data_IF_337689060617
#
_entry.id   IF_337689060617
#
_cell.length_a   1.000
_cell.length_b   1.000
_cell.length_c   1.000
_cell.angle_alpha   90.00
_cell.angle_beta   90.00
_cell.angle_gamma   90.00
#
_symmetry.space_group_name_H-M   'P 1'
#
loop_
_entity.id
_entity.type
_entity.pdbx_description
1 polymer ?
#
# COMPACT_ATOMS: atom_id res chain seq x y z
N UNK A 1 22.79 2.36 -59.87
CA UNK A 1 23.80 2.15 -58.82
C UNK A 1 24.38 3.57 -58.11
N UNK A 2 23.79 3.39 -56.68
CA UNK A 2 23.34 2.83 -55.77
C UNK A 2 22.48 3.29 -54.73
N UNK A 3 21.86 2.83 -54.26
CA UNK A 3 21.03 2.60 -52.99
C UNK A 3 21.12 3.49 -51.48
N UNK A 4 20.79 4.81 -50.90
CA UNK A 4 20.64 5.02 -49.89
C UNK A 4 19.26 5.41 -49.25
N UNK A 5 19.30 3.81 -48.37
CA UNK A 5 18.13 3.74 -47.46
C UNK A 5 18.39 5.05 -46.45
N UNK A 6 17.37 5.86 -46.42
CA UNK A 6 17.17 6.73 -45.10
C UNK A 6 16.37 6.06 -43.73
N UNK A 7 17.22 5.52 -43.42
CA UNK A 7 17.07 4.33 -42.33
C UNK A 7 16.47 5.33 -41.19
N UNK A 8 15.26 4.93 -40.98
CA UNK A 8 14.30 5.97 -39.47
C UNK A 8 14.77 5.34 -38.00
N UNK A 9 15.44 5.77 -37.60
CA UNK A 9 16.04 5.74 -36.42
C UNK A 9 15.79 6.83 -35.64
N UNK A 10 14.26 6.34 -34.54
CA UNK A 10 14.53 7.38 -33.16
C UNK A 10 13.06 6.72 -32.69
N UNK A 11 12.58 5.49 -32.13
CA UNK A 11 11.84 4.73 -31.88
C UNK A 11 12.66 3.44 -31.17
N UNK A 12 12.68 4.25 -29.89
CA UNK A 12 13.31 2.48 -28.75
C UNK A 12 14.25 3.34 -27.68
N UNK A 13 14.28 3.85 -26.82
CA UNK A 13 13.74 3.00 -25.54
C UNK A 13 13.74 3.46 -24.39
N UNK A 14 12.01 4.30 -24.26
CA UNK A 14 11.84 4.14 -22.98
C UNK A 14 11.46 2.64 -22.51
N UNK A 15 12.63 1.82 -22.47
CA UNK A 15 12.27 0.47 -21.68
C UNK A 15 12.38 0.92 -19.95
N UNK A 16 10.65 1.03 -19.45
CA UNK A 16 10.61 1.28 -18.14
C UNK A 16 11.14 -0.24 -17.68
N UNK A 17 12.49 0.31 -17.26
CA UNK A 17 13.03 -0.64 -16.18
C UNK A 17 11.79 -1.23 -15.28
N UNK A 18 10.92 -2.16 -15.22
CA UNK A 18 9.71 -3.02 -14.93
C UNK A 18 10.61 -4.15 -13.58
N UNK A 19 11.38 -3.42 -12.99
CA UNK A 19 12.57 -3.72 -11.89
C UNK A 19 11.37 -5.32 -11.28
N UNK A 20 12.06 -6.66 -11.34
CA UNK A 20 11.40 -8.04 -11.12
C UNK A 20 11.13 -7.82 -9.52
N UNK A 21 10.21 -7.52 -8.86
CA UNK A 21 9.68 -7.43 -7.94
C UNK A 21 9.42 -8.71 -7.27
N UNK A 22 10.10 -9.37 -5.67
CA UNK A 22 9.59 -10.16 -5.64
C UNK A 22 8.12 -10.27 -5.33
N UNK A 23 7.43 -11.25 -4.78
CA UNK A 23 6.08 -11.28 -4.01
C UNK A 23 5.86 -12.15 -3.20
N UNK A 24 5.22 -11.37 -1.70
CA UNK A 24 5.11 -11.79 -0.57
C UNK A 24 3.73 -12.57 -1.07
N UNK A 25 3.52 -13.47 -0.75
CA UNK A 25 2.30 -13.98 -0.94
C UNK A 25 1.56 -15.03 0.53
N UNK A 26 0.53 -14.70 0.31
CA UNK A 26 -0.56 -15.33 1.52
C UNK A 26 -1.56 -15.97 1.30
N UNK A 27 -2.24 -16.93 1.90
CA UNK A 27 -3.58 -17.80 1.27
C UNK A 27 -4.55 -16.86 0.79
N UNK A 28 -4.52 -15.58 1.50
CA UNK A 28 -5.82 -14.55 1.57
C UNK A 28 -5.31 -13.17 0.70
N UNK A 29 -3.94 -12.88 0.86
CA UNK A 29 -3.76 -11.83 -0.55
C UNK A 29 -1.98 -12.06 -1.15
N UNK A 30 -1.92 -11.12 -1.84
CA UNK A 30 -0.08 -11.02 -2.73
C UNK A 30 -0.09 -9.61 -2.67
N UNK A 31 1.64 -9.38 -2.32
CA UNK A 31 2.07 -7.98 -2.70
C UNK A 31 2.92 -7.71 -3.19
N UNK A 32 3.43 -6.87 -3.87
CA UNK A 32 4.65 -7.10 -4.63
C UNK A 32 5.77 -6.84 -3.92
N UNK A 33 6.95 -6.80 -3.46
CA UNK A 33 8.02 -6.90 -2.61
C UNK A 33 9.25 -6.12 -3.49
N UNK A 34 9.45 -4.68 -3.35
CA UNK A 34 10.90 -4.05 -3.94
C UNK A 34 12.13 -4.78 -3.95
N UNK A 35 13.07 -4.80 -4.76
CA UNK A 35 14.30 -5.39 -4.66
C UNK A 35 14.79 -4.54 -3.18
N UNK A 36 15.65 -5.30 -2.43
CA UNK A 36 16.28 -4.47 -1.09
C UNK A 36 15.66 -4.24 -0.22
N UNK A 37 14.82 -4.66 0.14
CA UNK A 37 13.02 -4.69 0.63
C UNK A 37 13.47 -6.14 1.55
N UNK A 38 12.96 -6.02 2.79
CA UNK A 38 12.72 -7.05 3.52
C UNK A 38 11.31 -7.16 4.36
N UNK A 39 11.23 -8.69 4.16
CA UNK A 39 9.34 -8.77 4.75
C UNK A 39 9.66 -9.67 5.69
N UNK A 40 8.48 -9.09 6.72
CA UNK A 40 8.78 -10.45 8.21
C UNK A 40 7.39 -10.77 8.43
N UNK A 41 6.69 -11.22 9.22
CA UNK A 41 5.48 -11.80 9.91
C UNK A 41 5.83 -11.68 10.98
N UNK A 42 4.91 -10.89 11.96
CA UNK A 42 5.54 -10.81 13.71
C UNK A 42 4.03 -10.79 13.81
N UNK A 43 3.79 -12.25 14.52
CA UNK A 43 2.01 -12.77 15.27
C UNK A 43 1.07 -11.90 14.48
N UNK A 44 1.36 -12.50 13.10
CA UNK A 44 -0.41 -12.46 11.50
C UNK A 44 0.22 -11.01 11.28
N UNK A 45 0.82 -9.99 11.54
CA UNK A 45 1.67 -8.96 11.22
C UNK A 45 2.27 -8.90 10.05
N UNK A 46 1.89 -8.63 9.09
CA UNK A 46 3.27 -8.74 7.54
C UNK A 46 3.77 -7.15 7.51
N UNK A 47 5.64 -7.20 7.87
CA UNK A 47 5.76 -6.16 7.58
C UNK A 47 7.15 -6.10 6.72
N UNK A 48 6.85 -4.94 5.78
CA UNK A 48 7.69 -5.06 4.57
C UNK A 48 8.39 -3.72 4.47
N UNK A 49 9.69 -3.41 4.62
CA UNK A 49 10.50 -3.07 4.92
C UNK A 49 11.73 -1.84 4.16
N UNK A 50 12.26 -0.91 3.83
CA UNK A 50 13.59 -0.94 3.29
C UNK A 50 14.94 -1.43 3.87
N UNK A 51 15.78 -1.65 3.43
CA UNK A 51 17.08 -2.19 4.28
C UNK A 51 17.61 -1.10 5.64
N UNK A 52 16.76 0.07 5.38
CA UNK A 52 17.46 1.35 6.36
C UNK A 52 16.24 1.74 7.37
N UNK A 53 14.87 0.73 7.26
CA UNK A 53 14.27 0.92 8.24
C UNK A 53 13.14 2.12 8.82
N UNK A 54 13.30 3.07 7.26
CA UNK A 54 13.13 4.27 7.19
C UNK A 54 11.54 4.42 7.50
N UNK A 55 10.46 3.44 7.22
CA UNK A 55 9.44 3.37 7.00
C UNK A 55 8.95 1.86 6.70
N UNK A 56 7.69 1.61 6.83
CA UNK A 56 6.72 -0.07 6.55
C UNK A 56 5.45 0.12 5.66
N UNK A 57 4.98 -0.97 5.10
CA UNK A 57 4.44 -1.23 4.67
C UNK A 57 3.85 -2.26 5.74
N UNK A 58 2.32 -2.20 7.11
CA UNK A 58 1.89 -3.25 7.56
C UNK A 58 0.85 -3.82 6.79
N UNK A 59 0.34 -4.79 6.84
CA UNK A 59 -0.53 -5.93 6.44
C UNK A 59 -1.25 -6.62 8.15
N UNK A 60 -2.25 -6.23 8.57
CA UNK A 60 -3.08 -6.79 8.96
C UNK A 60 -4.21 -7.23 8.71
N UNK A 61 -4.98 -9.10 9.21
CA UNK A 61 -6.03 -9.40 8.50
C UNK A 61 -6.63 -10.28 10.13
N UNK A 62 -7.78 -9.65 9.60
CA UNK A 62 -8.97 -9.97 11.03
C UNK A 62 -9.77 -10.70 10.13
N UNK A 63 -10.59 -12.23 10.94
CA UNK A 63 -11.52 -12.83 10.90
C UNK A 63 -12.52 -12.62 12.18
N UNK A 64 -13.68 -12.61 11.91
CA UNK A 64 -15.02 -13.08 12.66
C UNK A 64 -14.87 -11.20 13.75
N UNK A 65 -14.70 -10.42 13.47
CA UNK A 65 -14.60 -9.08 13.62
C UNK A 65 -16.42 -8.69 13.80
N UNK A 66 -16.98 -8.67 14.74
CA UNK A 66 -17.84 -7.93 15.00
C UNK A 66 -17.84 -6.45 15.18
N UNK A 67 -17.28 -5.76 13.69
CA UNK A 67 -17.47 -4.41 13.30
C UNK A 67 -18.40 -3.97 12.47
N UNK A 68 -19.28 -3.32 12.97
CA UNK A 68 -20.54 -2.95 12.16
C UNK A 68 -20.17 -1.86 10.54
N UNK A 69 -20.44 -2.13 9.81
CA UNK A 69 -19.72 -0.91 8.46
C UNK A 69 -19.80 0.58 9.23
N UNK A 70 -20.68 0.96 9.50
CA UNK A 70 -21.01 2.32 10.06
C UNK A 70 -20.29 2.76 11.25
N UNK A 71 -19.75 1.86 11.75
CA UNK A 71 -18.80 1.92 12.70
C UNK A 71 -17.36 1.51 11.56
N UNK A 72 -17.18 1.77 10.89
CA UNK A 72 -15.63 1.71 10.00
C UNK A 72 -15.00 2.81 10.46
N UNK A 73 -15.42 3.81 9.89
CA UNK A 73 -14.36 5.39 9.75
C UNK A 73 -14.13 5.37 10.97
N UNK A 74 -14.69 4.99 12.22
CA UNK A 74 -14.78 5.91 13.44
C UNK A 74 -13.23 4.93 14.17
N UNK A 75 -13.69 3.39 13.73
CA UNK A 75 -12.37 2.87 13.83
C UNK A 75 -11.41 2.78 13.51
N UNK A 76 -10.99 3.49 12.21
CA UNK A 76 -9.79 3.95 11.40
C UNK A 76 -8.88 5.21 11.77
N UNK A 77 -10.01 5.88 12.26
CA UNK A 77 -9.85 7.50 12.65
C UNK A 77 -9.32 7.05 14.72
N UNK A 78 -9.16 5.98 15.25
CA UNK A 78 -9.35 5.63 16.20
C UNK A 78 -7.90 4.51 15.78
N UNK A 79 -7.47 3.89 15.32
CA UNK A 79 -6.28 3.17 15.39
C UNK A 79 -4.83 4.67 15.43
N UNK A 80 -5.23 5.94 14.88
CA UNK A 80 -4.29 7.00 14.78
C UNK A 80 -4.79 8.27 15.95
N UNK A 81 -5.74 7.79 16.86
CA UNK A 81 -6.44 8.61 17.99
C UNK A 81 -6.44 9.84 17.29
N UNK A 82 -6.99 9.95 15.99
CA UNK A 82 -7.26 10.98 15.37
C UNK A 82 -8.48 11.92 15.47
N UNK A 83 -8.61 13.21 15.91
CA UNK A 83 -9.58 14.13 16.21
C UNK A 83 -10.33 14.57 14.61
N UNK A 84 -10.16 13.95 13.30
CA UNK A 84 -10.48 14.68 12.29
C UNK A 84 -11.69 13.78 11.87
N UNK A 85 -12.55 15.03 11.53
CA UNK A 85 -14.02 14.49 10.84
C UNK A 85 -13.93 12.64 9.88
N UNK A 86 -15.36 11.74 10.03
CA UNK A 86 -15.10 10.53 9.19
C UNK A 86 -15.21 11.20 7.71
N UNK A 87 -15.43 12.12 7.61
CA UNK A 87 -15.33 13.08 6.19
C UNK A 87 -14.31 12.95 5.28
N UNK A 88 -12.91 12.86 6.55
CA UNK A 88 -11.40 12.85 5.90
C UNK A 88 -11.46 10.99 4.75
N UNK A 89 -12.28 10.54 5.58
CA UNK A 89 -12.22 9.29 5.11
C UNK A 89 -12.86 8.77 3.83
N UNK A 90 -12.20 8.41 2.51
CA UNK A 90 -12.89 7.91 1.72
C UNK A 90 -13.45 6.33 1.45
N UNK A 91 -14.45 6.73 1.17
CA UNK A 91 -15.24 5.14 1.10
C UNK A 91 -15.46 4.76 -0.28
N UNK A 92 -15.63 3.65 -0.81
CA UNK A 92 -15.73 3.02 -2.48
C UNK A 92 -16.05 1.91 -2.06
N UNK A 93 -16.51 1.42 -3.14
CA UNK A 93 -16.98 -0.25 -3.11
C UNK A 93 -16.04 -0.43 -4.08
N UNK A 94 -14.74 -1.60 -3.31
CA UNK A 94 -13.67 -2.27 -3.36
C UNK A 94 -14.19 -3.41 -4.78
N UNK A 95 -13.07 -3.91 -4.75
CA UNK A 95 -13.11 -5.34 -5.79
C UNK A 95 -13.87 -6.69 -4.68
N UNK A 96 -14.59 -7.24 -5.09
CA UNK A 96 -14.93 -9.02 -4.89
C UNK A 96 -15.59 -8.77 -3.27
N UNK A 97 -16.44 -7.67 -3.86
CA UNK A 97 -17.44 -7.91 -2.76
C UNK A 97 -16.59 -6.83 -1.08
N UNK A 98 -15.64 -6.33 -1.05
CA UNK A 98 -14.79 -5.47 0.14
C UNK A 98 -15.45 -3.84 -0.51
N UNK A 99 -15.94 -3.08 0.58
CA UNK A 99 -16.07 -2.19 1.34
C UNK A 99 -14.35 -1.89 1.62
N UNK A 100 -13.92 -0.38 0.43
CA UNK A 100 -12.59 -0.22 1.08
C UNK A 100 -12.65 1.47 1.26
N UNK A 101 -12.11 1.30 2.59
CA UNK A 101 -12.18 2.69 3.09
C UNK A 101 -10.47 3.70 2.68
N UNK A 102 -10.22 4.12 2.80
CA UNK A 102 -8.68 5.06 2.35
C UNK A 102 -8.75 6.58 3.78
N UNK A 103 -7.47 6.37 4.07
CA UNK A 103 -7.09 7.39 5.01
C UNK A 103 -5.66 8.32 4.94
N UNK A 104 -5.26 9.02 4.52
CA UNK A 104 -4.11 9.72 5.53
C UNK A 104 -4.17 10.59 6.32
N UNK A 105 -2.94 10.61 7.12
CA UNK A 105 -2.81 10.64 8.72
C UNK A 105 -1.31 11.19 8.45
N UNK A 106 -1.48 12.72 9.31
CA UNK A 106 0.23 13.25 9.11
C UNK A 106 0.46 13.45 11.06
N UNK A 107 1.05 12.31 11.64
CA UNK A 107 1.39 12.43 13.50
C UNK A 107 2.59 13.27 13.25
N UNK A 108 1.96 14.43 13.69
CA UNK A 108 2.95 16.24 13.87
C UNK A 108 3.95 15.83 15.20
N UNK A 109 3.77 14.90 16.02
CA UNK A 109 4.75 14.69 17.37
C UNK A 109 5.54 13.77 16.95
N UNK A 110 5.49 12.38 15.72
CA UNK A 110 6.10 11.77 15.48
C UNK A 110 6.76 12.01 14.03
N UNK A 111 6.68 13.12 13.11
CA UNK A 111 6.87 13.14 12.31
C UNK A 111 6.82 12.17 10.97
N UNK A 112 5.64 11.44 11.04
CA UNK A 112 5.33 10.43 10.54
C UNK A 112 4.28 10.22 9.33
N UNK A 113 4.15 10.13 8.23
CA UNK A 113 3.04 9.78 7.12
C UNK A 113 2.10 8.81 7.51
N UNK A 114 1.31 8.38 7.43
CA UNK A 114 0.09 6.94 7.72
C UNK A 114 -0.86 7.10 6.17
N UNK A 115 -0.79 6.16 5.79
CA UNK A 115 -1.59 5.85 4.40
C UNK A 115 -2.38 4.54 4.91
N UNK A 116 -3.39 4.44 4.87
CA UNK A 116 -4.20 3.41 5.03
C UNK A 116 -4.77 3.27 4.36
N UNK A 117 -5.38 1.66 3.81
CA UNK A 117 -6.49 0.86 2.85
C UNK A 117 -6.77 0.35 3.96
N UNK A 118 -7.88 -0.15 4.34
CA UNK A 118 -8.78 -1.00 4.83
C UNK A 118 -10.24 -1.47 4.02
N UNK A 119 -9.99 -2.62 3.65
CA UNK A 119 -11.10 -3.35 3.51
C UNK A 119 -11.58 -4.65 4.22
N UNK A 120 -13.26 -3.97 4.07
CA UNK A 120 -14.30 -4.65 4.79
C UNK A 120 -14.74 -5.56 3.93
N UNK A 121 -14.99 -6.71 4.66
CA UNK A 121 -16.35 -7.66 3.83
C UNK A 121 -16.78 -8.83 5.16
N UNK A 122 -18.16 -8.54 5.50
CA UNK A 122 -18.94 -8.87 6.70
C UNK A 122 -18.22 -9.25 7.63
N UNK A 123 -17.65 -9.95 8.12
CA UNK A 123 -16.60 -9.77 9.59
C UNK A 123 -15.25 -9.86 9.22
N UNK A 124 -14.89 -10.10 7.78
CA UNK A 124 -13.45 -9.62 7.30
C UNK A 124 -12.94 -8.70 7.41
N UNK A 125 -11.55 -8.36 7.80
CA UNK A 125 -11.25 -7.03 7.32
C UNK A 125 -9.58 -6.76 6.93
N UNK A 126 -8.77 -6.47 5.93
CA UNK A 126 -7.53 -6.26 5.98
C UNK A 126 -7.32 -4.73 6.15
N UNK A 127 -6.02 -4.63 6.74
CA UNK A 127 -5.90 -3.40 7.06
C UNK A 127 -4.35 -3.67 6.25
N UNK A 128 -4.29 -2.59 5.62
CA UNK A 128 -3.30 -2.23 5.07
C UNK A 128 -2.31 -0.33 5.05
N UNK A 129 -1.34 -0.73 6.13
CA UNK A 129 -1.04 0.87 6.13
C UNK A 129 0.97 1.14 5.34
N UNK A 130 1.07 2.19 5.13
CA UNK A 130 2.79 2.69 5.08
C UNK A 130 2.46 3.56 6.49
N UNK A 131 3.96 3.35 7.20
CA UNK A 131 4.39 4.60 8.25
C UNK A 131 5.61 4.82 7.44
N UNK A 132 5.89 6.41 7.23
CA UNK A 132 7.28 6.66 6.81
C UNK A 132 7.58 7.92 6.99
N UNK A 133 8.87 8.30 7.79
CA UNK A 133 9.01 9.10 8.49
C UNK A 133 9.31 10.50 7.14
N UNK A 134 8.53 11.58 7.64
CA UNK A 134 7.94 12.91 7.13
C UNK A 134 9.74 12.80 5.56
N UNK A 135 11.26 12.97 6.57
CA UNK A 135 12.29 13.65 5.29
C UNK A 135 12.15 12.26 4.52
N UNK A 136 11.69 11.60 4.62
CA UNK A 136 12.37 10.12 3.53
C UNK A 136 10.99 10.06 2.46
N UNK A 137 9.66 10.70 2.90
CA UNK A 137 8.50 10.50 2.40
C UNK A 137 8.31 11.71 1.23
N UNK A 138 9.65 11.35 0.17
CA UNK A 138 9.58 12.14 -1.10
C UNK A 138 10.62 11.49 -2.11
N UNK A 139 10.38 11.90 -3.15
CA UNK A 139 10.98 11.34 -4.55
C UNK A 139 10.64 9.65 -4.97
N UNK A 140 12.12 8.64 -4.74
CA UNK A 140 12.06 7.39 -4.92
C UNK A 140 11.41 6.79 -3.90
N UNK A 141 11.71 7.05 -2.57
CA UNK A 141 10.98 6.29 -1.81
C UNK A 141 9.00 6.54 -1.63
N UNK A 142 8.91 7.75 -2.15
CA UNK A 142 7.18 7.91 -1.82
C UNK A 142 7.27 6.82 -3.05
N UNK A 143 7.62 7.11 -4.49
CA UNK A 143 7.02 6.19 -5.95
C UNK A 143 6.93 4.43 -4.97
N UNK A 144 8.37 4.30 -4.60
CA UNK A 144 8.34 2.82 -3.88
C UNK A 144 7.66 2.34 -3.08
N UNK A 145 7.06 3.31 -1.76
CA UNK A 145 5.98 2.91 -0.63
C UNK A 145 4.86 2.56 -1.39
N UNK A 146 4.27 3.73 -2.49
CA UNK A 146 2.86 3.54 -2.96
C UNK A 146 3.12 2.41 -4.13
N UNK A 147 4.18 2.35 -4.77
CA UNK A 147 3.85 1.10 -6.44
C UNK A 147 3.91 0.01 -5.13
N UNK A 148 4.76 -0.33 -4.12
CA UNK A 148 4.30 -1.69 -3.28
C UNK A 148 2.88 -2.01 -2.06
N UNK A 149 2.14 -0.64 -1.88
CA UNK A 149 1.11 -0.49 -1.15
C UNK A 149 -0.51 -0.79 -2.42
N UNK A 150 -0.08 -0.23 -3.58
CA UNK A 150 -0.87 -0.05 -4.89
C UNK A 150 -1.19 -1.74 -5.13
N UNK A 151 0.34 -2.45 -5.38
CA UNK A 151 0.18 -4.11 -5.63
C UNK A 151 -0.43 -4.93 -4.46
N UNK A 152 -0.92 -4.80 -3.54
CA UNK A 152 -1.78 -5.15 -2.73
C UNK A 152 -2.99 -6.04 -3.41
N UNK A 153 -3.44 -7.03 -2.99
CA UNK A 153 -4.31 -7.64 -4.01
C UNK A 153 -4.66 -9.28 -2.87
N UNK A 154 -6.28 -8.74 -2.56
CA UNK A 154 -6.93 -9.71 -2.05
C UNK A 154 -7.21 -10.94 -2.89
N UNK A 155 -6.76 -12.04 -2.59
CA UNK A 155 -7.29 -13.77 -3.90
C UNK A 155 -8.24 -14.29 -3.90
N UNK A 156 -9.40 -13.78 -2.84
CA UNK A 156 -10.44 -14.57 -3.16
C UNK A 156 -11.38 -13.51 -2.72
#
# INVERSE_FOLDING_TARGET
MKKILLVSAFLSASLFFAQKAKVYDSPGYSINVPEGWRSTNDSDIVNIFPSNEVGAITISEYHGLELPKADMKKFILALYKSEEPESKIKENKGRKGYTEYFYEYFDEKEKLFWITRAFQKDKDLYLVSINCGQKFWNGNYMNLFNETFNSFKIKK
#
